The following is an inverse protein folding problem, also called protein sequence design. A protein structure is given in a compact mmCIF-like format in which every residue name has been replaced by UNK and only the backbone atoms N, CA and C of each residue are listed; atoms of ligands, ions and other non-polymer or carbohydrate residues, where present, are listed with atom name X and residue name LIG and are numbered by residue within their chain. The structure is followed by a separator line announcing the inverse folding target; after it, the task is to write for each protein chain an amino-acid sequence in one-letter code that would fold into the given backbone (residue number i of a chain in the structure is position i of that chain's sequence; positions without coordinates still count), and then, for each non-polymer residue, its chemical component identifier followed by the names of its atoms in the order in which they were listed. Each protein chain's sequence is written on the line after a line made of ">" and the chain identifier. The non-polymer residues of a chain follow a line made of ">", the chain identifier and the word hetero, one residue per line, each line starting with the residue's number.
data_IF_559024260582
#
_entry.id   IF_559024260582
#
_cell.length_a   1.000
_cell.length_b   1.000
_cell.length_c   1.000
_cell.angle_alpha   90.00
_cell.angle_beta   90.00
_cell.angle_gamma   90.00
#
_symmetry.space_group_name_H-M   'P 1'
#
loop_
_entity.id
_entity.type
_entity.pdbx_description
1 polymer ?
#
# COMPACT_ATOMS: atom_id res chain seq x y z
N UNK A 1 9.74 -27.81 -3.50
CA UNK A 1 10.14 -27.31 -2.17
C UNK A 1 9.44 -27.08 -1.34
N UNK A 2 9.24 -26.99 -0.04
CA UNK A 2 8.43 -26.65 1.29
C UNK A 2 8.03 -25.08 0.84
N UNK A 3 8.87 -24.31 0.71
CA UNK A 3 8.47 -22.65 0.31
C UNK A 3 8.13 -22.41 -0.83
N UNK A 4 8.01 -23.19 -1.86
CA UNK A 4 6.99 -22.94 -3.59
C UNK A 4 5.93 -23.20 -3.15
N UNK A 5 5.70 -24.67 -2.56
CA UNK A 5 3.91 -24.36 -1.87
C UNK A 5 3.46 -23.96 -0.78
N UNK A 6 4.32 -23.78 -0.27
CA UNK A 6 3.77 -22.32 0.96
C UNK A 6 2.89 -21.08 -0.02
N UNK A 7 4.37 -20.68 -0.85
CA UNK A 7 4.15 -19.29 -1.46
C UNK A 7 2.66 -19.64 -2.95
N UNK A 8 2.77 -20.87 -3.44
CA UNK A 8 2.07 -21.05 -4.47
C UNK A 8 0.38 -21.43 -3.55
N UNK A 9 0.10 -21.78 -2.41
CA UNK A 9 -0.93 -22.60 -1.89
C UNK A 9 -1.48 -21.62 -0.47
N UNK A 10 -0.33 -22.18 0.39
CA UNK A 10 -0.98 -21.68 1.64
C UNK A 10 -1.11 -20.16 1.89
N UNK A 11 -0.01 -19.05 1.20
CA UNK A 11 -0.53 -18.28 1.33
C UNK A 11 -1.67 -17.12 0.45
N UNK A 12 -1.29 -17.92 -0.56
CA UNK A 12 -3.24 -17.35 -0.47
C UNK A 12 -4.33 -17.65 -0.55
N UNK A 13 -4.53 -18.53 -0.03
CA UNK A 13 -5.65 -19.61 0.63
C UNK A 13 -5.85 -18.74 2.15
N UNK A 14 -4.98 -18.41 3.06
CA UNK A 14 -4.93 -17.63 4.22
C UNK A 14 -5.35 -16.23 3.96
N UNK A 15 -5.10 -15.23 2.95
CA UNK A 15 -5.41 -14.48 2.63
C UNK A 15 -7.03 -14.54 1.20
N UNK A 16 -7.22 -15.54 1.47
CA UNK A 16 -8.49 -15.30 0.25
C UNK A 16 -9.73 -14.17 0.37
N UNK A 17 -10.31 -13.75 -0.04
CA UNK A 17 -11.32 -12.75 -0.37
C UNK A 17 -10.63 -11.03 0.28
N UNK A 18 -9.38 -11.33 0.85
CA UNK A 18 -8.55 -10.33 1.13
C UNK A 18 -7.65 -9.68 0.51
N UNK A 19 -7.57 -10.14 -0.98
CA UNK A 19 -6.63 -9.32 -1.76
C UNK A 19 -7.57 -8.75 -2.44
N UNK A 20 -7.04 -7.30 -2.18
CA UNK A 20 -7.72 -6.03 -2.99
C UNK A 20 -7.23 -5.61 -3.90
N UNK A 21 -7.69 -5.69 -5.00
CA UNK A 21 -7.63 -5.50 -6.84
C UNK A 21 -7.05 -4.01 -7.19
N UNK A 22 -6.21 -3.57 -7.95
CA UNK A 22 -6.02 -2.38 -8.53
C UNK A 22 -6.89 -2.34 -9.24
N UNK A 23 -8.08 -1.67 -9.13
CA UNK A 23 -9.78 -1.34 -9.84
C UNK A 23 -9.09 -0.06 -10.52
N UNK A 24 -10.33 1.01 -11.61
CA UNK A 24 -10.33 2.03 -11.66
C UNK A 24 -9.99 2.98 -10.67
N UNK A 25 -11.01 2.85 -9.54
CA UNK A 25 -11.33 4.09 -8.30
C UNK A 25 -9.55 3.94 -8.18
N UNK A 26 -8.88 2.09 -7.49
CA UNK A 26 -7.85 3.00 -7.09
C UNK A 26 -6.29 3.09 -8.17
N UNK A 27 -7.21 3.01 -9.69
CA UNK A 27 -5.76 3.70 -10.13
C UNK A 27 -6.20 5.38 -10.96
N UNK A 28 -7.46 5.58 -10.42
CA UNK A 28 -7.23 7.31 -10.11
C UNK A 28 -7.01 8.15 -9.28
N UNK A 29 -7.44 6.90 -7.80
CA UNK A 29 -6.67 7.75 -6.50
C UNK A 29 -5.44 7.20 -6.84
N UNK A 30 -4.54 6.76 -7.65
CA UNK A 30 -2.76 6.43 -7.29
C UNK A 30 -2.42 7.77 -8.51
N UNK A 31 -3.16 8.17 -9.76
CA UNK A 31 -2.61 9.05 -10.12
C UNK A 31 -3.25 10.53 -9.56
N UNK A 32 -3.85 11.11 -8.81
CA UNK A 32 -3.77 12.24 -7.97
C UNK A 32 -2.46 12.11 -6.68
N UNK A 33 -2.27 11.11 -6.22
CA UNK A 33 -1.03 10.75 -5.30
C UNK A 33 0.03 11.08 -6.29
N UNK A 34 0.12 10.69 -7.02
CA UNK A 34 1.23 11.04 -8.16
C UNK A 34 1.71 12.72 -8.22
N UNK A 35 0.43 12.97 -8.82
CA UNK A 35 0.59 14.45 -9.33
C UNK A 35 0.89 15.04 -8.48
N UNK A 36 -0.15 14.97 -6.89
CA UNK A 36 0.88 15.75 -5.81
C UNK A 36 1.95 15.39 -5.66
N UNK A 37 1.95 14.22 -5.12
CA UNK A 37 3.74 14.02 -4.72
C UNK A 37 4.78 14.98 -5.87
N UNK A 38 4.37 14.72 -7.28
CA UNK A 38 5.21 15.46 -8.12
C UNK A 38 5.28 17.02 -8.25
N UNK A 39 4.44 17.73 -7.58
CA UNK A 39 4.02 18.88 -7.41
C UNK A 39 4.46 19.55 -5.99
N UNK A 40 4.50 18.18 -5.31
CA UNK A 40 5.42 18.39 -3.98
C UNK A 40 7.41 18.50 -3.40
N UNK A 41 7.40 17.67 -4.37
CA UNK A 41 8.96 17.38 -5.12
C UNK A 41 9.48 15.93 -4.16
N UNK A 42 8.56 15.96 -4.15
CA UNK A 42 9.04 14.28 -3.46
C UNK A 42 8.09 13.17 -3.89
N UNK A 43 8.65 12.49 -5.42
CA UNK A 43 8.16 11.40 -6.03
C UNK A 43 7.68 10.21 -5.52
N UNK A 44 6.64 10.00 -5.57
CA UNK A 44 6.33 8.79 -5.16
C UNK A 44 6.48 7.55 -6.32
N UNK A 45 7.36 6.08 -5.43
CA UNK A 45 7.56 5.37 -6.13
C UNK A 45 6.36 4.49 -6.52
N UNK A 46 6.19 3.83 -7.78
CA UNK A 46 5.04 3.29 -8.20
C UNK A 46 4.27 2.41 -7.00
N UNK A 47 4.82 1.31 -6.80
CA UNK A 47 4.29 0.12 -6.05
C UNK A 47 3.62 0.98 -5.15
N UNK A 48 4.42 1.67 -3.80
CA UNK A 48 3.87 2.68 -2.60
C UNK A 48 2.76 3.65 -3.38
N UNK A 49 2.96 3.92 -4.14
CA UNK A 49 1.53 4.94 -4.79
C UNK A 49 0.12 4.06 -4.95
N UNK A 50 1.00 2.54 -5.81
CA UNK A 50 -0.60 1.96 -5.67
C UNK A 50 -1.17 1.41 -4.45
N UNK A 51 0.12 0.70 -3.23
CA UNK A 51 -0.43 0.34 -2.14
C UNK A 51 -1.01 1.65 -1.32
N UNK A 52 -0.90 2.72 -1.26
CA UNK A 52 -1.27 4.19 -0.61
C UNK A 52 -2.82 4.27 -1.38
N UNK A 53 -2.93 4.02 -2.83
CA UNK A 53 -4.23 4.45 -2.96
C UNK A 53 -5.23 3.68 -2.97
N UNK A 54 -4.83 2.23 -3.05
CA UNK A 54 -5.83 0.87 -2.75
C UNK A 54 -6.11 1.54 -0.96
N UNK A 55 -5.08 1.38 0.00
CA UNK A 55 -5.39 1.88 1.48
C UNK A 55 -6.26 3.33 1.44
N UNK A 56 -6.41 4.12 0.79
CA UNK A 56 -6.67 5.07 0.85
C UNK A 56 -8.49 4.96 0.37
N UNK A 57 -8.62 4.12 -0.78
CA UNK A 57 -9.70 3.98 -1.50
C UNK A 57 -11.04 3.13 -0.29
N UNK A 58 -9.87 2.55 0.53
CA UNK A 58 -10.44 1.02 1.13
C UNK A 58 -10.57 1.98 3.01
N UNK A 59 -10.19 2.65 3.01
CA UNK A 59 -10.57 3.77 4.17
C UNK A 59 -8.91 2.49 5.17
N UNK A 60 -8.17 2.32 5.02
CA UNK A 60 -7.43 1.38 5.56
C UNK A 60 -6.00 2.57 5.90
N UNK A 61 -5.47 1.38 6.83
CA UNK A 61 -4.11 1.71 7.17
C UNK A 61 -2.98 1.21 6.59
N UNK A 62 -2.14 1.89 6.06
CA UNK A 62 -0.69 0.68 5.40
C UNK A 62 0.20 0.87 6.74
N UNK A 63 0.07 -0.71 6.70
CA UNK A 63 1.10 -1.36 7.21
C UNK A 63 2.96 -1.51 6.96
N UNK A 64 3.45 -0.73 6.83
CA UNK A 64 5.23 -0.38 6.26
C UNK A 64 6.55 -0.33 6.85
N UNK A 65 7.35 -0.68 6.90
CA UNK A 65 8.58 -0.42 7.07
C UNK A 65 9.13 1.19 6.60
N UNK A 66 8.97 0.93 5.25
CA UNK A 66 8.90 2.29 4.34
C UNK A 66 7.91 3.19 4.65
N UNK A 67 7.94 3.75 6.14
CA UNK A 67 7.07 5.40 6.65
C UNK A 67 8.11 6.51 6.08
N UNK A 68 8.83 6.64 5.66
CA UNK A 68 9.50 7.82 4.99
C UNK A 68 8.96 8.49 3.55
N UNK A 69 8.87 7.30 2.46
CA UNK A 69 8.02 7.67 1.30
C UNK A 69 6.60 7.23 1.23
N UNK A 70 6.05 6.93 2.01
CA UNK A 70 4.61 6.75 2.53
C UNK A 70 4.12 7.61 3.20
N UNK A 71 4.66 8.11 4.23
CA UNK A 71 4.27 9.29 5.16
C UNK A 71 3.70 10.42 4.37
N UNK A 72 2.71 11.54 5.19
CA UNK A 72 2.32 13.14 4.70
C UNK A 72 1.02 13.04 3.30
N UNK A 73 1.02 11.30 3.26
CA UNK A 73 -0.11 11.14 2.02
C UNK A 73 -1.90 11.10 2.30
N UNK A 74 -2.16 11.34 3.47
CA UNK A 74 -3.13 11.59 3.80
C UNK A 74 -4.11 10.29 4.38
N UNK A 75 -3.06 8.91 4.19
CA UNK A 75 -3.49 7.38 4.41
C UNK A 75 -2.33 6.91 6.27
N UNK A 76 -3.16 6.51 7.13
CA UNK A 76 -2.43 6.41 7.81
C UNK A 76 -1.21 5.40 8.17
N UNK A 77 -0.33 5.90 8.73
CA UNK A 77 0.58 4.34 8.62
C UNK A 77 1.26 4.25 9.69
N UNK A 78 1.17 2.89 9.59
CA UNK A 78 1.67 2.05 10.70
C UNK A 78 3.28 1.50 10.42
N UNK A 79 4.22 1.55 11.43
CA UNK A 79 5.41 0.96 11.14
C UNK A 79 5.50 -0.49 12.52
N UNK A 80 5.56 -1.28 11.92
CA UNK A 80 5.32 -2.36 12.55
C UNK A 80 6.57 -2.78 13.33
N UNK A 81 7.49 -2.71 13.10
CA UNK A 81 8.94 -2.22 13.94
C UNK A 81 9.11 -1.62 15.27
N UNK A 82 8.44 -0.36 15.29
CA UNK A 82 8.04 0.66 16.32
C UNK A 82 7.21 0.68 17.30
N UNK A 83 5.59 0.15 16.43
CA UNK A 83 4.55 -0.22 17.25
C UNK A 83 3.82 1.54 17.01
N UNK A 84 4.59 2.61 16.72
CA UNK A 84 4.37 3.86 15.94
C UNK A 84 3.03 3.99 15.32
N UNK A 85 1.85 4.50 15.44
CA UNK A 85 1.10 4.91 14.39
C UNK A 85 1.14 6.71 13.79
N UNK A 86 1.51 6.86 12.54
CA UNK A 86 1.84 8.36 11.94
C UNK A 86 0.80 9.06 10.71
#
# INVERSE_FOLDING_TARGET
>A
DRLERWLAEDLPERFRHRVLPVDGAVSLKWGRLTAEAWTEGRPLPVIDGLMLATASVHGLALVTRNVRDCSGRGVPILDPWTGESR
#
